data_IF_060719961217
#
_entry.id   IF_060719961217
#
_cell.length_a   1.000
_cell.length_b   1.000
_cell.length_c   1.000
_cell.angle_alpha   90.00
_cell.angle_beta   90.00
_cell.angle_gamma   90.00
#
_symmetry.space_group_name_H-M   'P 1'
#
loop_
_entity.id
_entity.type
_entity.pdbx_description
1 polymer ?
#
# COMPACT_ATOMS: atom_id res chain seq x y z
N UNK A 1 52.69 -10.03 -62.02
CA UNK A 1 52.93 -9.13 -61.04
C UNK A 1 52.09 -9.59 -59.72
N UNK A 2 52.59 -10.39 -58.83
CA UNK A 2 52.16 -11.08 -57.62
C UNK A 2 52.06 -10.16 -56.48
N UNK A 3 50.84 -9.74 -55.87
CA UNK A 3 50.33 -9.14 -55.10
C UNK A 3 50.00 -10.19 -53.99
N UNK A 4 50.70 -9.77 -52.63
CA UNK A 4 50.83 -10.60 -51.41
C UNK A 4 49.95 -10.14 -50.28
N UNK A 5 49.05 -10.81 -49.84
CA UNK A 5 48.48 -10.36 -48.70
C UNK A 5 49.18 -10.23 -47.44
N UNK A 6 48.89 -8.99 -46.63
CA UNK A 6 49.71 -8.45 -45.66
C UNK A 6 49.01 -8.76 -44.42
N UNK A 7 49.09 -10.14 -43.88
CA UNK A 7 48.53 -10.25 -42.55
C UNK A 7 49.29 -9.80 -41.57
N UNK A 8 48.50 -9.07 -40.81
CA UNK A 8 48.66 -8.29 -39.29
C UNK A 8 48.46 -9.06 -38.23
N UNK A 9 49.60 -9.95 -37.44
CA UNK A 9 49.17 -10.83 -36.38
C UNK A 9 48.13 -10.03 -34.93
N UNK A 10 47.08 -10.20 -35.03
CA UNK A 10 46.13 -9.86 -34.14
C UNK A 10 46.87 -10.31 -32.57
N UNK A 11 47.71 -9.36 -32.00
CA UNK A 11 48.51 -9.83 -30.41
C UNK A 11 47.37 -9.90 -29.36
N UNK A 12 46.53 -11.36 -28.90
CA UNK A 12 45.72 -11.61 -28.05
C UNK A 12 46.33 -10.93 -26.62
N UNK A 13 45.48 -9.95 -26.40
CA UNK A 13 45.97 -9.20 -25.11
C UNK A 13 45.51 -10.19 -24.02
N UNK A 14 46.28 -11.08 -22.91
CA UNK A 14 46.36 -11.46 -21.86
C UNK A 14 45.89 -10.22 -21.05
N UNK A 15 44.32 -10.19 -20.85
CA UNK A 15 43.61 -9.99 -19.83
C UNK A 15 44.34 -9.97 -18.21
N UNK A 16 44.98 -9.55 -17.45
CA UNK A 16 45.41 -9.84 -15.75
C UNK A 16 44.21 -10.19 -15.45
N UNK A 17 44.02 -11.36 -14.57
CA UNK A 17 43.31 -11.98 -13.83
C UNK A 17 43.66 -11.71 -12.41
N UNK A 18 42.49 -10.38 -12.21
CA UNK A 18 42.93 -10.31 -10.31
C UNK A 18 42.30 -11.13 -10.13
N UNK A 19 42.94 -12.01 -9.25
CA UNK A 19 42.53 -12.60 -8.26
C UNK A 19 41.97 -11.81 -7.04
N UNK A 20 40.38 -11.54 -7.20
CA UNK A 20 40.71 -10.59 -5.39
C UNK A 20 41.21 -11.01 -4.42
N UNK A 21 42.53 -10.51 -3.51
CA UNK A 21 43.08 -10.93 -2.83
C UNK A 21 41.92 -10.91 -1.21
N UNK A 22 42.17 -12.00 -0.49
CA UNK A 22 41.33 -12.32 1.02
C UNK A 22 40.83 -11.48 1.53
N UNK A 23 41.71 -10.00 1.28
CA UNK A 23 41.50 -9.21 1.86
C UNK A 23 40.68 -8.31 1.42
N UNK A 24 39.99 -8.11 0.21
CA UNK A 24 39.15 -7.60 -0.43
C UNK A 24 37.57 -8.33 -0.52
N UNK A 25 37.88 -9.12 -0.50
CA UNK A 25 36.63 -10.54 -0.27
C UNK A 25 36.40 -10.44 1.16
N UNK A 26 36.88 -10.19 2.05
CA UNK A 26 36.71 -10.03 3.69
C UNK A 26 36.14 -8.44 4.00
N UNK A 27 36.37 -7.80 3.34
CA UNK A 27 36.29 -6.12 3.29
C UNK A 27 34.70 -6.28 2.93
N UNK A 28 34.16 -6.57 1.61
CA UNK A 28 33.18 -6.91 1.09
C UNK A 28 32.05 -7.74 1.70
N UNK A 29 32.62 -8.79 1.94
CA UNK A 29 31.70 -9.45 3.41
C UNK A 29 31.43 -8.50 4.66
N UNK A 30 31.90 -7.65 5.12
CA UNK A 30 31.70 -6.76 6.09
C UNK A 30 30.67 -5.86 6.05
N UNK A 31 30.51 -5.20 4.55
CA UNK A 31 30.08 -4.30 4.54
C UNK A 31 28.46 -5.08 4.06
N UNK A 32 28.38 -5.84 3.17
CA UNK A 32 27.19 -6.45 2.93
C UNK A 32 26.24 -6.95 4.50
N UNK A 33 27.31 -7.48 5.32
CA UNK A 33 26.74 -7.91 6.64
C UNK A 33 26.06 -6.55 7.63
N UNK A 34 26.06 -5.32 6.83
CA UNK A 34 25.86 -4.36 7.73
C UNK A 34 24.58 -3.73 7.21
N UNK A 35 24.26 -4.15 6.09
CA UNK A 35 22.57 -4.08 5.52
C UNK A 35 21.26 -4.38 6.48
N UNK A 36 21.80 -5.58 7.13
CA UNK A 36 20.93 -5.92 8.40
C UNK A 36 20.24 -5.51 9.02
N UNK A 37 20.99 -4.52 9.94
CA UNK A 37 20.92 -3.88 11.22
C UNK A 37 19.87 -2.73 10.80
N UNK A 38 19.21 -2.33 9.58
CA UNK A 38 18.94 -1.75 9.22
C UNK A 38 17.59 -1.80 8.93
N UNK A 39 16.83 -2.59 9.40
CA UNK A 39 15.57 -2.91 9.45
C UNK A 39 15.15 -2.44 10.64
N UNK A 40 13.82 -1.80 10.12
CA UNK A 40 13.46 -1.35 11.83
C UNK A 40 12.63 -2.93 12.58
N UNK A 41 12.96 -2.44 13.39
CA UNK A 41 12.53 -3.77 14.26
C UNK A 41 10.89 -4.06 14.21
N UNK A 42 10.29 -5.50 13.77
CA UNK A 42 8.60 -5.36 13.28
C UNK A 42 7.88 -4.72 14.75
N UNK A 43 6.85 -3.75 14.23
CA UNK A 43 6.50 -3.25 15.43
C UNK A 43 5.51 -3.72 16.23
N UNK A 44 5.88 -4.81 17.03
CA UNK A 44 5.22 -5.67 18.18
C UNK A 44 4.79 -4.44 19.19
N UNK A 45 3.61 -4.26 19.28
CA UNK A 45 2.82 -3.58 20.24
C UNK A 45 3.37 -4.74 21.61
N UNK A 46 3.86 -4.20 22.65
CA UNK A 46 4.50 -4.25 23.60
C UNK A 46 3.11 -5.47 24.40
N UNK A 47 3.34 -6.46 25.15
CA UNK A 47 2.71 -7.43 24.87
C UNK A 47 1.79 -6.61 26.76
N UNK A 48 0.81 -6.37 26.64
CA UNK A 48 -0.10 -5.61 27.34
C UNK A 48 -0.73 -6.78 28.15
N UNK A 49 -0.31 -6.92 29.78
CA UNK A 49 -0.66 -8.25 30.67
C UNK A 49 -2.29 -7.46 30.85
N UNK A 50 -2.86 -8.80 30.27
CA UNK A 50 -4.67 -8.50 30.36
C UNK A 50 -4.71 -10.07 31.06
N UNK A 51 -5.32 -9.10 32.47
CA UNK A 51 -5.99 -10.15 33.48
C UNK A 51 -6.46 -11.19 32.77
N UNK A 52 -6.63 -12.41 33.24
CA UNK A 52 -6.52 -13.86 32.76
C UNK A 52 -8.34 -13.94 32.49
N UNK A 53 -9.19 -12.96 33.21
CA UNK A 53 -10.48 -12.43 33.79
C UNK A 53 -10.78 -11.32 33.78
N UNK A 54 -11.63 -10.70 33.80
CA UNK A 54 -12.38 -9.76 34.24
C UNK A 54 -13.14 -10.15 35.88
N UNK A 55 -13.23 -9.05 36.32
CA UNK A 55 -14.01 -9.52 37.95
C UNK A 55 -15.67 -9.62 37.25
N UNK A 56 -16.15 -9.14 36.28
CA UNK A 56 -17.09 -9.19 36.10
C UNK A 56 -17.87 -9.97 35.07
N UNK A 57 -16.95 -11.12 34.40
CA UNK A 57 -16.63 -12.39 33.60
C UNK A 57 -18.12 -13.15 33.81
N UNK A 58 -19.23 -12.35 33.78
CA UNK A 58 -20.55 -13.65 33.24
C UNK A 58 -20.17 -14.50 32.11
N UNK A 59 -20.11 -15.34 32.26
CA UNK A 59 -20.10 -17.15 31.36
C UNK A 59 -19.78 -16.70 29.90
N UNK A 60 -18.39 -16.77 29.54
CA UNK A 60 -18.08 -16.97 28.14
C UNK A 60 -18.56 -15.95 26.88
N UNK A 61 -18.82 -15.51 27.19
CA UNK A 61 -19.65 -14.49 25.40
C UNK A 61 -18.87 -14.83 24.26
N UNK A 62 -19.61 -15.52 23.65
CA UNK A 62 -19.22 -15.53 22.26
C UNK A 62 -18.83 -14.17 21.81
N UNK A 63 -17.94 -13.79 20.99
CA UNK A 63 -17.31 -12.48 20.52
C UNK A 63 -18.27 -11.96 19.58
N UNK A 64 -19.75 -11.10 19.98
CA UNK A 64 -20.33 -11.28 19.20
C UNK A 64 -19.53 -9.63 18.45
N UNK A 65 -19.77 -9.53 16.72
CA UNK A 65 -19.07 -8.16 16.26
C UNK A 65 -19.81 -7.01 16.63
N UNK A 66 -18.86 -6.15 17.31
CA UNK A 66 -19.74 -4.75 17.48
C UNK A 66 -20.66 -4.15 16.83
N UNK A 67 -20.30 -4.62 15.57
CA UNK A 67 -21.15 -3.83 14.38
C UNK A 67 -22.78 -4.12 14.35
N UNK A 68 -23.13 -5.22 15.41
CA UNK A 68 -24.44 -5.41 15.45
C UNK A 68 -24.87 -6.10 16.78
N UNK A 69 -24.34 -5.12 17.55
CA UNK A 69 -24.56 -5.56 19.54
C UNK A 69 -26.20 -5.32 19.66
N UNK A 70 -26.62 -4.35 18.93
CA UNK A 70 -28.43 -4.01 18.88
C UNK A 70 -28.81 -5.57 19.16
N UNK A 71 -28.88 -6.39 17.70
CA UNK A 71 -29.47 -7.85 17.00
C UNK A 71 -29.55 -8.59 18.66
N UNK A 72 -29.08 -8.17 19.59
CA UNK A 72 -29.27 -8.82 20.73
C UNK A 72 -30.01 -8.87 21.97
N UNK A 73 -30.45 -7.13 21.68
CA UNK A 73 -32.05 -6.30 22.55
C UNK A 73 -33.21 -7.31 22.10
N UNK A 74 -33.49 -7.96 21.29
CA UNK A 74 -34.38 -8.80 20.26
C UNK A 74 -35.67 -7.67 19.64
N UNK A 75 -35.46 -6.63 19.98
CA UNK A 75 -36.08 -5.52 19.16
C UNK A 75 -36.45 -5.66 17.74
N UNK A 76 -37.05 -5.46 16.94
CA UNK A 76 -37.32 -5.76 15.77
C UNK A 76 -37.63 -4.14 15.38
N UNK A 77 -38.79 -3.28 16.10
CA UNK A 77 -38.40 -1.69 15.68
C UNK A 77 -36.89 -1.09 15.86
N UNK A 78 -36.13 -1.42 16.49
CA UNK A 78 -35.18 -0.89 16.85
C UNK A 78 -33.75 -1.14 16.03
N UNK A 79 -34.41 -2.45 15.43
CA UNK A 79 -33.25 -3.07 14.55
C UNK A 79 -33.43 -2.46 13.26
N UNK A 80 -34.92 -2.12 12.82
CA UNK A 80 -35.51 -1.56 11.57
C UNK A 80 -34.74 -0.19 11.46
N UNK A 81 -35.00 1.07 12.95
CA UNK A 81 -34.57 2.04 12.92
C UNK A 81 -33.10 2.67 12.62
N UNK A 82 -32.16 1.37 13.06
CA UNK A 82 -31.05 1.53 13.19
C UNK A 82 -30.23 1.12 11.72
N UNK A 83 -31.18 0.33 11.14
CA UNK A 83 -30.50 -0.12 9.76
C UNK A 83 -31.23 0.96 8.48
N UNK A 84 -32.05 1.55 9.15
CA UNK A 84 -32.67 3.09 8.40
C UNK A 84 -31.32 3.95 8.37
N UNK A 85 -31.25 4.07 9.90
CA UNK A 85 -30.06 5.28 9.76
C UNK A 85 -28.67 5.00 9.56
N UNK A 86 -28.74 3.79 9.38
CA UNK A 86 -26.65 3.65 9.01
C UNK A 86 -27.15 3.69 7.27
N UNK A 87 -28.20 3.44 6.55
CA UNK A 87 -28.28 3.28 5.06
C UNK A 87 -28.49 5.12 5.01
N UNK A 88 -28.77 5.75 5.78
CA UNK A 88 -28.92 7.07 5.39
C UNK A 88 -28.09 8.27 5.88
N UNK A 89 -27.27 7.89 6.96
CA UNK A 89 -26.32 8.79 7.21
C UNK A 89 -25.57 8.95 6.31
N UNK A 90 -24.87 10.45 6.40
CA UNK A 90 -23.77 11.29 5.65
C UNK A 90 -22.64 11.26 6.21
N UNK A 91 -22.34 11.23 7.63
CA UNK A 91 -21.25 10.24 8.00
C UNK A 91 -20.50 8.84 7.76
N UNK A 92 -21.75 7.67 8.15
CA UNK A 92 -21.43 6.36 7.40
C UNK A 92 -21.13 6.59 5.54
N UNK A 93 -21.60 7.50 4.77
CA UNK A 93 -21.04 7.25 3.28
C UNK A 93 -19.44 7.83 3.09
N UNK A 94 -19.13 8.54 4.14
CA UNK A 94 -18.00 9.47 4.19
C UNK A 94 -16.79 8.59 4.52
N UNK A 95 -17.30 7.92 5.89
CA UNK A 95 -16.44 7.07 6.10
C UNK A 95 -16.09 6.28 5.18
N UNK A 96 -17.28 5.34 4.51
CA UNK A 96 -17.07 4.28 3.68
C UNK A 96 -16.17 4.98 2.10
N UNK A 97 -16.25 6.10 1.63
CA UNK A 97 -15.66 6.64 0.83
C UNK A 97 -14.14 6.69 1.02
N UNK A 98 -14.25 7.38 2.24
CA UNK A 98 -12.84 7.31 2.93
C UNK A 98 -12.24 6.35 3.09
N UNK A 99 -12.42 4.77 2.96
CA UNK A 99 -12.16 3.75 3.18
C UNK A 99 -11.97 3.05 1.67
N UNK A 100 -12.49 3.30 0.70
CA UNK A 100 -12.64 2.91 -0.59
C UNK A 100 -11.41 4.27 -1.23
N UNK A 101 -11.04 4.97 -0.85
CA UNK A 101 -9.69 5.81 -1.21
C UNK A 101 -8.63 5.44 -0.46
N UNK A 102 -8.01 5.03 0.52
CA UNK A 102 -7.35 4.40 1.28
C UNK A 102 -6.84 3.02 0.57
N UNK A 103 -7.89 2.13 0.29
CA UNK A 103 -7.94 1.21 -0.77
C UNK A 103 -7.27 1.58 -2.04
N UNK A 104 -7.58 2.03 -2.64
CA UNK A 104 -6.68 2.70 -4.15
C UNK A 104 -5.75 3.28 -3.75
N UNK A 105 -5.35 3.97 -2.50
CA UNK A 105 -3.96 4.50 -2.42
C UNK A 105 -2.97 3.06 -2.39
N UNK A 106 -3.32 1.95 -2.25
CA UNK A 106 -2.59 0.88 -1.59
C UNK A 106 -2.27 0.53 -3.32
N UNK A 107 -3.45 0.04 -3.96
CA UNK A 107 -3.29 0.07 -5.43
C UNK A 107 -2.49 1.12 -6.33
N UNK A 108 -2.25 2.13 -6.16
CA UNK A 108 -1.46 3.51 -6.37
C UNK A 108 -0.14 2.73 -5.58
N UNK A 109 0.09 2.38 -4.57
CA UNK A 109 1.80 2.56 -4.08
C UNK A 109 1.86 1.01 -4.36
N UNK A 110 1.26 0.20 -4.51
CA UNK A 110 1.84 -1.22 -5.64
C UNK A 110 2.11 -1.36 -6.54
N UNK A 111 1.27 -0.48 -7.81
CA UNK A 111 1.76 0.00 -8.95
C UNK A 111 3.08 0.61 -9.22
N UNK A 112 3.08 1.17 -7.95
CA UNK A 112 4.89 2.15 -7.85
C UNK A 112 6.01 1.23 -7.72
N UNK A 113 5.83 -0.15 -8.03
CA UNK A 113 6.73 -1.46 -7.19
C UNK A 113 7.03 -2.16 -8.90
N UNK A 114 5.96 -1.90 -10.08
CA UNK A 114 5.88 -2.61 -10.62
C UNK A 114 6.51 -1.28 -12.07
N UNK A 115 7.19 -2.14 -13.06
CA UNK A 115 7.64 -1.37 -14.29
C UNK A 115 6.53 -0.82 -15.11
N UNK A 116 6.48 0.82 -15.12
CA UNK A 116 5.89 1.91 -16.12
C UNK A 116 6.46 1.95 -17.68
N UNK A 117 5.28 1.68 -18.24
CA UNK A 117 5.10 2.00 -19.80
C UNK A 117 4.75 3.05 -20.15
N UNK A 118 5.22 4.10 -21.04
CA UNK A 118 4.79 5.57 -21.86
C UNK A 118 4.57 5.08 -23.49
N UNK A 119 4.34 5.70 -23.72
CA UNK A 119 4.04 5.75 -25.43
C UNK A 119 3.80 7.49 -25.36
N UNK A 120 4.23 7.65 -26.45
CA UNK A 120 4.59 9.28 -26.95
C UNK A 120 4.39 9.39 -28.42
N UNK A 121 3.43 10.24 -28.61
CA UNK A 121 3.17 10.88 -30.05
C UNK A 121 3.01 12.29 -30.39
N UNK A 122 4.23 12.49 -31.42
CA UNK A 122 3.92 14.17 -31.77
C UNK A 122 4.12 14.57 -33.31
N UNK A 123 3.25 15.26 -33.71
CA UNK A 123 2.95 16.11 -34.83
C UNK A 123 3.40 17.02 -35.40
N UNK A 124 4.21 17.70 -35.73
CA UNK A 124 4.03 19.25 -35.84
C UNK A 124 4.65 19.61 -37.14
N UNK A 125 3.58 20.84 -37.41
CA UNK A 125 4.35 21.47 -38.96
C UNK A 125 5.19 22.62 -38.39
N UNK A 126 6.27 22.80 -39.39
CA UNK A 126 7.00 24.28 -38.91
C UNK A 126 6.94 25.24 -39.88
N UNK A 127 7.14 26.29 -40.03
CA UNK A 127 7.85 27.07 -41.07
C UNK A 127 9.03 27.94 -40.62
N UNK A 128 9.60 27.79 -41.44
CA UNK A 128 10.88 28.46 -41.32
C UNK A 128 11.69 28.77 -42.72
N UNK A 129 12.10 30.35 -42.91
CA UNK A 129 12.43 30.64 -44.07
C UNK A 129 12.08 30.21 -45.09
N UNK A 130 10.51 30.72 -45.29
CA UNK A 130 9.54 30.49 -46.44
C UNK A 130 9.34 28.71 -46.78
N UNK A 131 10.13 27.72 -46.28
CA UNK A 131 9.13 26.33 -46.70
C UNK A 131 8.89 26.36 -45.10
N UNK A 132 7.53 25.01 -45.81
CA UNK A 132 7.15 24.39 -44.43
C UNK A 132 7.13 22.66 -43.95
N UNK A 133 7.98 22.58 -43.34
CA UNK A 133 7.84 20.99 -42.75
C UNK A 133 6.80 20.68 -41.98
N UNK A 134 6.92 19.37 -41.91
CA UNK A 134 6.06 18.65 -41.10
C UNK A 134 6.97 17.79 -40.38
N UNK A 135 7.13 17.13 -38.83
CA UNK A 135 7.93 16.04 -38.53
C UNK A 135 6.81 15.69 -37.35
N UNK A 136 6.93 13.82 -37.94
CA UNK A 136 6.64 13.10 -37.03
C UNK A 136 7.31 12.60 -36.16
N UNK A 137 6.76 12.49 -34.63
CA UNK A 137 7.59 11.27 -33.52
C UNK A 137 7.09 10.67 -33.13
N UNK A 138 7.33 9.25 -33.10
CA UNK A 138 6.38 8.21 -31.90
C UNK A 138 7.51 7.39 -31.16
N UNK A 139 7.57 7.05 -30.28
CA UNK A 139 8.55 6.41 -28.82
C UNK A 139 7.56 5.87 -27.94
N UNK A 140 8.07 4.78 -27.45
CA UNK A 140 8.26 3.97 -26.06
C UNK A 140 9.30 4.22 -25.08
N UNK A 141 8.66 4.84 -23.81
CA UNK A 141 9.60 4.64 -22.68
C UNK A 141 9.43 3.78 -21.63
N UNK A 142 10.08 2.99 -20.95
CA UNK A 142 9.85 2.14 -20.01
C UNK A 142 11.26 2.45 -18.98
N UNK A 143 10.58 2.42 -17.61
CA UNK A 143 11.06 2.86 -16.47
C UNK A 143 10.43 1.95 -15.41
N UNK A 144 11.64 1.46 -14.64
CA UNK A 144 11.47 0.72 -13.53
C UNK A 144 12.25 0.83 -12.17
N UNK A 145 12.63 0.76 -10.86
CA UNK A 145 12.85 1.34 -9.89
C UNK A 145 13.03 -0.47 -9.08
N UNK A 146 14.14 -1.35 -9.21
CA UNK A 146 14.37 -2.21 -8.20
C UNK A 146 14.19 -2.09 -6.62
N UNK A 147 13.37 -2.59 -6.02
CA UNK A 147 13.34 -2.05 -4.96
C UNK A 147 14.33 -3.33 -3.83
N UNK A 148 15.60 -2.87 -4.25
CA UNK A 148 16.74 -3.67 -3.57
C UNK A 148 16.81 -3.88 -2.09
N UNK A 149 16.39 -2.00 -1.22
CA UNK A 149 16.63 -1.74 0.02
C UNK A 149 14.63 -2.12 0.64
N UNK A 150 13.92 -2.16 -0.23
CA UNK A 150 12.17 -2.19 0.79
C UNK A 150 11.48 -1.00 0.82
N UNK A 151 11.66 -0.06 0.11
CA UNK A 151 11.52 1.34 0.48
C UNK A 151 10.08 1.44 0.02
N UNK A 152 10.14 0.85 -1.37
CA UNK A 152 8.95 0.88 -2.17
C UNK A 152 7.83 -0.23 -1.74
N UNK A 153 8.13 -1.31 -0.87
CA UNK A 153 7.66 -1.79 -0.11
C UNK A 153 7.11 -1.25 1.45
N UNK A 154 7.71 -0.51 2.08
CA UNK A 154 7.69 -0.25 2.85
C UNK A 154 6.24 1.02 2.68
N UNK A 155 6.37 1.67 1.64
CA UNK A 155 5.37 2.45 1.21
C UNK A 155 4.02 1.65 1.23
N UNK A 156 4.23 0.69 0.45
CA UNK A 156 3.26 -0.65 0.13
C UNK A 156 2.25 -0.86 1.77
N UNK A 157 3.13 -1.27 2.61
CA UNK A 157 2.58 -1.44 4.31
C UNK A 157 2.09 -0.09 4.90
N UNK A 158 2.54 0.67 4.65
CA UNK A 158 2.26 1.95 5.05
C UNK A 158 0.51 2.18 4.61
N UNK A 159 0.56 1.89 3.29
CA UNK A 159 -0.99 2.31 2.78
C UNK A 159 -1.92 1.24 2.93
N UNK A 160 -1.41 -0.30 3.28
CA UNK A 160 -2.25 -1.55 4.28
C UNK A 160 -2.46 -0.60 5.35
N UNK A 161 -1.78 -0.29 6.21
CA UNK A 161 -2.19 0.00 7.70
C UNK A 161 -3.05 1.40 7.84
N UNK A 162 -2.87 2.21 6.65
CA UNK A 162 -3.93 3.03 6.34
C UNK A 162 -5.35 2.83 6.30
N UNK A 163 -5.20 1.71 5.01
CA UNK A 163 -6.58 1.19 4.90
C UNK A 163 -6.97 0.32 6.04
N UNK A 164 -6.51 -0.43 7.08
CA UNK A 164 -7.13 -1.01 7.78
C UNK A 164 -7.56 -0.08 9.23
N UNK A 165 -7.05 1.18 9.06
CA UNK A 165 -6.97 2.05 9.93
C UNK A 165 -8.32 2.94 9.72
N UNK A 166 -8.67 3.32 8.18
CA UNK A 166 -10.21 3.59 7.71
C UNK A 166 -10.84 2.35 7.76
N UNK A 167 -10.43 1.04 7.40
CA UNK A 167 -12.07 0.37 8.18
C UNK A 167 -12.53 0.35 9.75
N UNK A 168 -11.44 0.62 10.18
CA UNK A 168 -11.75 0.71 11.90
C UNK A 168 -12.72 1.63 12.53
N UNK A 169 -11.85 2.55 11.49
CA UNK A 169 -12.97 4.16 11.55
C UNK A 169 -14.22 4.36 11.18
N UNK A 170 -14.69 3.56 10.09
CA UNK A 170 -15.93 2.93 9.93
C UNK A 170 -17.11 2.60 10.44
N UNK A 171 -15.92 1.16 11.30
CA UNK A 171 -16.71 0.37 12.01
C UNK A 171 -17.35 1.66 13.02
N UNK A 172 -16.21 1.85 13.81
CA UNK A 172 -16.52 3.30 15.18
C UNK A 172 -17.74 4.12 15.03
N UNK A 173 -17.81 5.05 13.22
CA UNK A 173 -19.33 5.63 12.93
C UNK A 173 -20.15 4.74 13.10
N UNK A 174 -19.93 3.31 12.64
CA UNK A 174 -21.12 2.90 12.44
C UNK A 174 -21.68 2.30 14.09
N UNK A 175 -20.66 1.69 14.99
CA UNK A 175 -21.27 1.75 16.35
C UNK A 175 -21.84 2.92 17.27
N UNK A 176 -20.83 3.84 16.92
CA UNK A 176 -21.68 4.97 17.43
C UNK A 176 -22.84 5.62 17.22
N UNK A 177 -23.26 5.39 15.99
CA UNK A 177 -24.74 5.71 15.22
C UNK A 177 -25.78 5.04 15.82
N UNK A 178 -25.39 3.93 15.54
CA UNK A 178 -26.22 2.58 16.52
C UNK A 178 -26.40 2.75 17.69
N UNK A 179 -25.71 3.08 18.69
CA UNK A 179 -25.67 3.22 20.16
C UNK A 179 -26.17 5.27 20.16
N UNK A 180 -26.21 6.13 19.56
CA UNK A 180 -26.79 6.88 19.63
C UNK A 180 -28.62 6.46 19.37
N UNK A 181 -28.95 5.98 18.41
CA UNK A 181 -30.23 5.50 17.72
C UNK A 181 -30.92 4.99 18.87
N UNK A 182 -30.24 3.66 19.72
CA UNK A 182 -30.76 2.75 20.39
C UNK A 182 -30.64 3.97 21.80
N UNK A 183 -29.90 4.79 22.44
CA UNK A 183 -29.99 5.88 23.42
C UNK A 183 -31.37 6.47 23.21
N UNK A 184 -31.29 7.37 22.23
CA UNK A 184 -32.70 7.74 21.30
C UNK A 184 -33.99 7.32 21.44
N UNK A 185 -33.79 5.92 21.56
CA UNK A 185 -35.45 5.23 21.17
C UNK A 185 -35.68 4.53 22.51
N UNK A 186 -34.28 4.05 23.50
CA UNK A 186 -34.90 4.14 24.81
C UNK A 186 -35.45 5.37 25.73
N UNK A 187 -35.14 6.10 25.46
CA UNK A 187 -35.22 7.73 26.16
C UNK A 187 -36.88 7.57 25.46
N UNK A 188 -37.16 7.38 23.95
CA UNK A 188 -38.58 7.69 23.84
C UNK A 188 -39.66 6.96 24.45
N UNK A 189 -39.16 5.63 24.67
CA UNK A 189 -40.28 4.49 25.20
C UNK A 189 -40.01 4.27 26.86
N UNK A 190 -38.83 4.94 27.49
CA UNK A 190 -38.99 4.82 29.15
C UNK A 190 -40.01 5.04 29.68
N UNK A 191 -40.64 6.40 29.19
CA UNK A 191 -41.17 6.91 30.26
C UNK A 191 -43.04 6.03 29.96
N UNK A 192 -42.99 5.51 29.23
CA UNK A 192 -44.47 4.84 28.71
C UNK A 192 -44.74 3.84 29.81
#
# INVERSE_FOLDING_TARGET
MKSSPFQSPVAAGRWPRYLPSASAALALAVVLSGCSALQPPDAQLPPVAVPAGWSAAGAGGVATPLVQWWERLGDPELTALISEALAANTSVRSAQAALQQSRALVDVQTAGTLPRLGASGSAQRSRASGSTGNSFSAGFDASWEPDVFGRLRAGVNASEADARAAQASLADVQVSLAAEVAGNYIEVRGPQ
#
